data_IF_001098339218
#
_entry.id   IF_001098339218
#
_cell.length_a   1.000
_cell.length_b   1.000
_cell.length_c   1.000
_cell.angle_alpha   90.00
_cell.angle_beta   90.00
_cell.angle_gamma   90.00
#
_symmetry.space_group_name_H-M   'P 1'
#
loop_
_entity.id
_entity.type
_entity.pdbx_description
1 polymer ?
#
# COMPACT_ATOMS: atom_id res chain seq x y z
N UNK A 1 2.02 -6.27 -21.18
CA UNK A 1 1.37 -6.72 -19.97
C UNK A 1 0.74 -6.18 -19.35
N UNK A 2 -0.61 -6.63 -18.64
CA UNK A 2 -1.46 -5.85 -17.92
C UNK A 2 -1.85 -6.55 -16.50
N UNK A 3 -2.12 -5.91 -15.48
CA UNK A 3 -2.71 -6.67 -14.48
C UNK A 3 -3.89 -6.36 -13.86
N UNK A 4 -4.87 -6.74 -13.87
CA UNK A 4 -6.42 -6.75 -13.74
C UNK A 4 -7.01 -7.24 -12.10
N UNK A 5 -7.75 -6.02 -11.68
CA UNK A 5 -7.85 -6.07 -9.87
C UNK A 5 -9.43 -5.76 -10.28
N UNK A 6 -9.88 -6.64 -9.60
CA UNK A 6 -11.32 -6.64 -9.16
C UNK A 6 -11.55 -5.11 -8.28
N UNK A 7 -12.33 -4.01 -8.08
CA UNK A 7 -12.55 -2.81 -7.65
C UNK A 7 -13.25 -3.25 -5.85
N UNK A 8 -13.99 -4.30 -5.84
CA UNK A 8 -14.37 -4.55 -4.89
C UNK A 8 -13.56 -6.30 -3.68
N UNK A 9 -12.73 -6.43 -4.33
CA UNK A 9 -11.87 -7.21 -3.64
C UNK A 9 -10.39 -6.83 -2.89
N UNK A 10 -10.13 -7.28 -1.45
CA UNK A 10 -9.14 -7.36 -0.61
C UNK A 10 -7.79 -8.33 -0.89
N UNK A 11 -6.75 -8.31 -0.09
CA UNK A 11 -5.96 -9.49 0.03
C UNK A 11 -5.22 -10.03 -1.51
N UNK A 12 -5.33 -9.31 -2.06
CA UNK A 12 -4.36 -9.55 -3.88
C UNK A 12 -5.52 -10.97 -4.27
N UNK A 13 -6.98 -11.02 -3.64
CA UNK A 13 -7.97 -11.98 -4.59
C UNK A 13 -8.44 -11.17 -5.92
N UNK A 14 -8.50 -12.22 -6.69
CA UNK A 14 -9.55 -12.15 -8.21
C UNK A 14 -8.06 -11.37 -8.84
N UNK A 15 -6.90 -11.00 -8.55
CA UNK A 15 -5.83 -10.77 -9.28
C UNK A 15 -5.22 -11.69 -10.89
N UNK A 16 -5.02 -10.87 -11.76
CA UNK A 16 -5.09 -11.45 -13.09
C UNK A 16 -4.34 -10.62 -13.97
N UNK A 17 -3.15 -11.40 -13.86
CA UNK A 17 -1.86 -10.82 -15.46
C UNK A 17 -2.13 -11.50 -16.59
N UNK A 18 -2.29 -10.66 -17.34
CA UNK A 18 -2.76 -10.74 -18.83
C UNK A 18 -1.72 -10.41 -19.56
N UNK A 19 -0.77 -11.31 -20.24
CA UNK A 19 0.68 -11.42 -20.98
C UNK A 19 0.28 -11.57 -22.62
N UNK A 20 -1.14 -12.22 -22.97
CA UNK A 20 -1.27 -12.47 -24.00
C UNK A 20 -2.81 -12.35 -24.45
N UNK A 21 -3.18 -12.06 -25.57
CA UNK A 21 -4.56 -12.50 -26.12
C UNK A 21 -5.48 -13.92 -25.53
N UNK A 22 -4.95 -14.93 -24.87
CA UNK A 22 -5.24 -15.73 -24.66
C UNK A 22 -5.88 -16.33 -22.67
N UNK A 23 -4.62 -15.44 -22.54
CA UNK A 23 -5.10 -15.02 -20.85
C UNK A 23 -6.71 -14.23 -20.94
N UNK A 24 -7.13 -13.30 -22.05
CA UNK A 24 -7.48 -12.31 -21.87
C UNK A 24 -9.11 -13.31 -22.18
N UNK A 25 -8.52 -13.86 -23.06
CA UNK A 25 -10.13 -15.31 -23.07
C UNK A 25 -10.32 -16.06 -22.41
N UNK A 26 -9.59 -16.27 -21.46
CA UNK A 26 -9.45 -17.50 -20.71
C UNK A 26 -10.64 -16.25 -19.40
N UNK A 27 -10.26 -15.12 -18.89
CA UNK A 27 -10.46 -14.11 -17.73
C UNK A 27 -11.93 -13.86 -18.84
N UNK A 28 -12.08 -13.83 -19.56
CA UNK A 28 -13.57 -13.68 -20.13
C UNK A 28 -14.62 -14.34 -19.93
N UNK A 29 -14.17 -15.75 -19.73
CA UNK A 29 -14.87 -17.07 -19.81
C UNK A 29 -15.08 -16.78 -17.81
N UNK A 30 -14.31 -16.69 -17.08
CA UNK A 30 -14.19 -16.39 -15.45
C UNK A 30 -14.50 -15.15 -14.97
N UNK A 31 -14.46 -14.76 -15.17
CA UNK A 31 -15.14 -12.83 -14.62
C UNK A 31 -16.12 -12.93 -14.95
N UNK A 32 -17.12 -12.05 -13.77
CA UNK A 32 -18.35 -11.33 -13.96
C UNK A 32 -17.73 -9.86 -14.25
N UNK A 33 -17.93 -9.19 -15.92
CA UNK A 33 -17.25 -7.61 -15.97
C UNK A 33 -18.96 -6.88 -15.38
N UNK A 34 -19.80 -7.43 -14.98
CA UNK A 34 -20.77 -6.20 -14.62
C UNK A 34 -20.63 -5.64 -13.27
N UNK A 35 -18.80 -5.94 -12.75
CA UNK A 35 -18.53 -5.08 -11.23
C UNK A 35 -16.89 -4.24 -12.26
N UNK A 36 -17.04 -3.22 -11.37
CA UNK A 36 -15.74 -2.50 -11.81
C UNK A 36 -14.54 -3.57 -11.95
N UNK A 37 -13.64 -2.89 -12.55
CA UNK A 37 -12.32 -3.80 -12.59
C UNK A 37 -10.91 -2.91 -12.81
N UNK A 38 -10.38 -2.43 -12.26
CA UNK A 38 -8.91 -2.02 -12.75
C UNK A 38 -8.03 -2.49 -13.51
N UNK A 39 -7.68 -1.70 -14.58
CA UNK A 39 -6.38 -2.37 -15.65
C UNK A 39 -5.54 -1.23 -15.34
N UNK A 40 -4.03 -2.06 -14.70
CA UNK A 40 -2.96 -1.34 -14.89
C UNK A 40 -1.67 -1.98 -15.55
N UNK A 41 -0.62 -1.19 -15.60
CA UNK A 41 0.12 -1.80 -16.49
C UNK A 41 1.08 -2.77 -15.28
N UNK A 42 1.85 -3.88 -16.01
CA UNK A 42 2.69 -4.90 -14.86
C UNK A 42 3.66 -3.62 -14.59
N UNK A 43 3.82 -3.34 -13.60
CA UNK A 43 5.53 -2.66 -13.07
C UNK A 43 6.42 -3.67 -12.95
N UNK A 44 7.50 -4.00 -12.98
CA UNK A 44 8.39 -5.01 -12.57
C UNK A 44 9.28 -3.99 -11.38
N UNK A 45 9.88 -5.40 -10.77
CA UNK A 45 10.44 -4.91 -8.95
C UNK A 45 11.90 -4.62 -9.67
N UNK A 46 12.55 -3.82 -9.04
CA UNK A 46 14.56 -4.16 -8.88
C UNK A 46 14.37 -5.38 -8.68
N UNK A 47 15.70 -5.85 -8.65
CA UNK A 47 15.97 -7.42 -8.66
C UNK A 47 16.83 -7.37 -7.76
N UNK A 48 15.98 -7.50 -6.76
CA UNK A 48 16.80 -7.44 -5.14
C UNK A 48 16.87 -9.65 -4.60
N UNK A 49 17.98 -10.16 -4.52
CA UNK A 49 18.14 -11.53 -4.06
C UNK A 49 17.68 -11.65 -2.62
N UNK A 50 16.48 -11.94 -2.00
CA UNK A 50 16.53 -11.92 -0.81
C UNK A 50 17.37 -13.71 -0.12
N UNK A 51 16.48 -13.75 1.27
CA UNK A 51 18.09 -14.73 1.93
C UNK A 51 17.93 -15.84 0.83
N UNK A 52 17.14 -16.22 0.08
CA UNK A 52 17.36 -17.82 -0.14
C UNK A 52 18.03 -17.82 -1.66
N UNK A 53 18.55 -16.53 -1.71
CA UNK A 53 19.35 -15.90 -3.12
C UNK A 53 18.26 -16.44 -4.34
N UNK A 54 16.67 -16.12 -3.93
CA UNK A 54 16.13 -15.84 -5.46
C UNK A 54 14.92 -14.20 -5.12
N UNK A 55 14.96 -14.08 -6.29
CA UNK A 55 14.71 -13.00 -6.70
C UNK A 55 13.34 -13.03 -6.84
N UNK A 56 12.06 -12.08 -5.97
CA UNK A 56 10.68 -12.20 -5.60
C UNK A 56 10.02 -10.67 -5.92
N UNK A 57 9.05 -10.11 -6.75
CA UNK A 57 8.40 -9.27 -6.89
C UNK A 57 7.91 -8.84 -5.38
N UNK A 58 7.83 -7.90 -5.03
CA UNK A 58 7.60 -7.17 -3.62
C UNK A 58 7.12 -5.59 -4.38
N UNK A 59 6.83 -5.34 -3.31
CA UNK A 59 6.40 -3.71 -3.04
C UNK A 59 7.06 -3.06 -1.49
N UNK A 60 7.05 -1.78 -1.62
CA UNK A 60 7.36 -0.76 -0.64
C UNK A 60 5.91 -0.19 -0.03
N UNK A 61 5.80 -0.57 1.25
CA UNK A 61 4.38 0.40 2.14
C UNK A 61 5.05 1.17 2.77
N UNK A 62 4.83 2.25 2.99
CA UNK A 62 5.05 3.15 3.59
C UNK A 62 3.91 3.92 4.42
N UNK A 63 3.95 4.63 5.86
CA UNK A 63 3.01 4.70 6.09
C UNK A 63 3.31 6.16 7.00
N UNK A 64 2.51 7.36 6.52
CA UNK A 64 2.75 8.42 6.97
C UNK A 64 1.52 9.21 8.04
N UNK A 65 2.16 9.71 8.41
CA UNK A 65 1.07 10.59 9.52
C UNK A 65 1.33 11.95 9.68
N UNK A 66 0.50 12.66 9.07
CA UNK A 66 0.49 14.00 9.27
C UNK A 66 1.67 14.89 8.52
N UNK A 67 1.86 14.28 7.39
CA UNK A 67 2.89 14.24 6.06
C UNK A 67 4.41 13.79 7.08
N UNK A 68 4.10 13.27 7.97
CA UNK A 68 5.56 12.87 8.57
C UNK A 68 5.42 11.20 7.62
N UNK A 69 6.73 10.79 7.84
CA UNK A 69 6.75 9.37 7.62
C UNK A 69 7.11 8.52 8.95
N UNK A 70 6.09 8.03 9.06
CA UNK A 70 5.96 7.30 10.22
C UNK A 70 6.47 5.48 10.68
N UNK A 71 7.01 5.22 9.61
CA UNK A 71 7.29 3.36 9.04
C UNK A 71 7.17 3.02 7.62
N UNK A 72 8.43 2.43 7.63
CA UNK A 72 8.32 1.58 5.97
C UNK A 72 8.46 0.33 6.34
N UNK A 73 8.03 -0.53 4.96
CA UNK A 73 8.58 -1.98 5.27
C UNK A 73 8.24 -2.37 3.70
N UNK A 74 8.87 -3.55 3.69
CA UNK A 74 8.77 -4.14 1.77
C UNK A 74 7.75 -5.74 2.59
N UNK A 75 7.08 -6.13 1.62
CA UNK A 75 6.18 -7.10 1.30
C UNK A 75 6.47 -7.45 0.15
N UNK A 76 7.07 -9.00 0.22
CA UNK A 76 7.61 -9.61 -1.12
C UNK A 76 6.50 -11.26 -1.14
N UNK A 77 6.31 -11.37 -2.75
CA UNK A 77 5.67 -12.28 -2.48
C UNK A 77 6.35 -13.87 -2.35
N UNK A 78 5.47 -14.80 -2.15
CA UNK A 78 5.88 -16.19 -1.77
C UNK A 78 6.70 -16.77 -2.83
N UNK A 79 6.30 -16.68 -4.07
CA UNK A 79 7.33 -17.34 -5.08
C UNK A 79 7.73 -15.93 -5.83
N UNK A 80 9.23 -16.22 -6.73
CA UNK A 80 9.35 -15.54 -8.19
C UNK A 80 8.72 -15.48 -8.94
N UNK A 81 7.73 -16.17 -9.37
CA UNK A 81 6.34 -16.15 -10.87
C UNK A 81 5.34 -15.13 -9.99
N UNK A 82 4.95 -15.06 -8.39
CA UNK A 82 3.66 -14.05 -8.05
C UNK A 82 3.94 -12.69 -8.15
N UNK A 83 3.04 -11.88 -8.39
CA UNK A 83 3.20 -10.89 -8.60
C UNK A 83 2.74 -10.08 -6.68
N UNK A 84 1.67 -10.89 -6.49
CA UNK A 84 0.95 -10.74 -4.87
C UNK A 84 1.70 -11.12 -4.30
N UNK A 85 1.65 -9.45 -3.48
CA UNK A 85 2.59 -9.46 -2.33
C UNK A 85 2.31 -9.80 -0.84
N UNK A 86 0.84 -9.73 -1.10
CA UNK A 86 0.40 -9.78 0.44
C UNK A 86 0.59 -10.90 0.99
N UNK A 87 0.84 -10.58 2.58
CA UNK A 87 1.30 -11.75 3.69
C UNK A 87 -0.04 -12.49 4.02
N UNK A 88 -0.96 -12.18 3.62
CA UNK A 88 -2.28 -13.28 3.64
C UNK A 88 -2.76 -13.55 2.43
N UNK A 89 -1.89 -13.57 1.81
CA UNK A 89 -1.65 -14.38 0.52
C UNK A 89 -0.54 -15.67 0.69
N UNK A 90 0.57 -15.84 1.75
CA UNK A 90 1.48 -16.23 2.16
C UNK A 90 2.92 -15.46 1.45
N UNK A 91 2.87 -14.02 1.59
CA UNK A 91 3.78 -13.04 1.10
C UNK A 91 4.93 -12.79 2.54
N UNK A 92 5.84 -12.40 2.68
CA UNK A 92 6.94 -11.90 3.76
C UNK A 92 6.96 -10.80 3.74
N UNK A 93 7.22 -10.46 5.18
CA UNK A 93 7.74 -8.93 5.45
C UNK A 93 9.04 -9.30 5.36
N UNK A 94 9.98 -7.63 4.78
CA UNK A 94 10.97 -7.74 4.54
C UNK A 94 11.74 -6.59 5.40
N UNK A 95 12.12 -5.96 6.53
CA UNK A 95 12.65 -4.26 6.63
C UNK A 95 13.13 -3.99 5.54
N UNK A 96 12.84 -2.06 5.40
CA UNK A 96 13.17 -1.36 4.55
C UNK A 96 14.03 -0.27 4.98
N UNK A 97 15.27 -0.42 5.08
CA UNK A 97 16.50 0.49 5.79
C UNK A 97 16.05 1.65 4.88
N UNK A 98 16.53 2.85 5.31
CA UNK A 98 16.61 4.47 4.78
C UNK A 98 17.70 4.99 4.89
N UNK A 99 17.65 5.78 3.96
CA UNK A 99 19.10 6.44 3.79
C UNK A 99 20.49 5.94 4.02
N UNK A 100 20.38 5.08 3.03
CA UNK A 100 22.40 4.36 3.02
C UNK A 100 22.66 4.86 1.82
N UNK A 101 23.70 4.44 1.30
CA UNK A 101 24.97 5.22 0.06
C UNK A 101 24.06 4.50 -1.06
N UNK A 102 23.86 3.29 -1.37
CA UNK A 102 22.90 2.30 -2.43
C UNK A 102 22.24 1.82 -2.11
N UNK A 103 21.10 1.34 -3.17
CA UNK A 103 20.01 0.72 -3.50
C UNK A 103 20.72 -0.77 -3.39
N UNK A 104 19.91 -1.41 -2.37
CA UNK A 104 20.74 -2.85 -2.50
C UNK A 104 19.68 -4.04 -0.96
N UNK A 105 20.37 -5.03 -1.22
CA UNK A 105 20.19 -6.27 0.02
C UNK A 105 20.70 -5.62 0.98
N UNK A 106 20.35 -6.33 2.65
CA UNK A 106 20.62 -6.29 3.37
C UNK A 106 20.31 -6.96 4.67
N UNK A 107 21.55 -8.25 5.06
CA UNK A 107 21.42 -9.06 5.87
C UNK A 107 21.15 -8.34 7.30
N UNK A 108 20.36 -8.89 7.75
CA UNK A 108 19.03 -9.00 9.06
C UNK A 108 19.20 -9.97 9.83
N UNK A 109 18.63 -11.03 9.38
CA UNK A 109 18.39 -12.62 9.90
C UNK A 109 16.68 -12.51 9.77
N UNK A 110 16.57 -14.19 9.43
CA UNK A 110 14.92 -14.09 9.41
C UNK A 110 14.20 -14.47 11.01
N UNK A 111 13.35 -13.76 11.32
CA UNK A 111 12.11 -14.36 11.80
C UNK A 111 11.27 -14.84 11.66
N UNK A 112 9.99 -14.99 12.38
CA UNK A 112 9.02 -15.44 12.49
C UNK A 112 7.48 -14.83 14.00
N UNK A 113 6.59 -14.26 13.44
CA UNK A 113 6.26 -13.92 14.41
C UNK A 113 4.71 -14.84 14.44
N UNK A 114 4.32 -16.08 15.37
CA UNK A 114 3.57 -16.23 15.44
C UNK A 114 2.59 -16.29 16.30
N UNK A 115 1.07 -15.80 15.57
CA UNK A 115 -0.27 -15.50 16.11
C UNK A 115 -1.30 -16.63 16.22
N UNK A 116 -1.91 -16.80 17.21
CA UNK A 116 -2.86 -18.12 16.97
C UNK A 116 -3.84 -18.30 15.85
N UNK A 117 -3.78 -17.17 14.64
CA UNK A 117 -4.22 -17.49 13.73
C UNK A 117 -3.40 -17.68 12.51
N UNK A 118 -2.27 -17.10 12.29
CA UNK A 118 -1.02 -17.14 11.47
C UNK A 118 0.39 -16.75 12.02
N UNK A 119 0.99 -17.28 11.05
CA UNK A 119 2.35 -16.79 10.95
C UNK A 119 2.92 -16.68 10.09
N UNK A 120 3.79 -14.61 10.67
CA UNK A 120 4.23 -13.77 9.68
C UNK A 120 5.65 -14.53 9.84
N UNK A 121 6.13 -14.52 8.28
CA UNK A 121 7.57 -14.51 8.43
C UNK A 121 8.10 -13.26 7.78
N UNK A 122 8.99 -12.54 8.69
CA UNK A 122 10.19 -11.56 8.42
C UNK A 122 11.45 -12.31 7.66
N UNK A 123 11.38 -12.19 6.32
CA UNK A 123 12.56 -12.50 6.06
C UNK A 123 14.47 -12.26 6.03
N UNK A 124 15.16 -13.04 6.19
CA UNK A 124 16.21 -12.30 6.78
C UNK A 124 17.34 -11.47 5.98
N UNK A 125 16.68 -10.86 4.96
CA UNK A 125 16.70 -9.93 3.75
C UNK A 125 16.02 -8.99 3.94
N UNK A 126 17.05 -7.91 4.40
CA UNK A 126 15.94 -6.37 3.95
C UNK A 126 16.50 -5.63 3.07
N UNK A 127 15.65 -4.47 2.22
CA UNK A 127 16.06 -3.43 1.03
C UNK A 127 16.71 -2.40 1.92
N UNK A 128 17.81 -1.99 1.44
CA UNK A 128 18.17 -0.62 2.00
C UNK A 128 17.91 0.34 0.64
N UNK A 129 17.44 1.70 1.02
CA UNK A 129 17.17 2.52 0.18
C UNK A 129 18.87 3.73 0.30
N UNK A 130 18.82 4.13 -1.13
CA UNK A 130 19.28 5.05 -0.87
C UNK A 130 18.92 6.54 -0.49
N UNK A 131 19.76 7.49 0.03
CA UNK A 131 19.31 8.47 0.20
C UNK A 131 18.40 9.40 -0.31
N UNK A 132 18.52 9.29 -1.75
CA UNK A 132 18.05 10.06 -2.76
C UNK A 132 15.96 9.46 -2.60
N UNK A 133 15.80 8.01 -2.60
CA UNK A 133 15.24 7.47 -2.81
C UNK A 133 14.23 7.54 -1.81
N UNK A 134 14.86 7.88 -0.26
CA UNK A 134 14.19 8.31 0.61
C UNK A 134 13.62 9.19 0.90
N UNK A 135 14.44 10.46 0.18
CA UNK A 135 13.86 11.34 0.22
C UNK A 135 12.83 11.80 -0.26
N UNK A 136 12.71 11.12 -1.62
CA UNK A 136 11.67 11.02 -2.73
C UNK A 136 10.51 10.37 -2.21
N UNK A 137 10.62 9.07 -1.13
CA UNK A 137 9.27 8.78 -0.26
C UNK A 137 8.50 9.57 1.02
N UNK A 138 9.41 10.60 1.25
CA UNK A 138 9.24 11.40 2.26
C UNK A 138 8.28 12.61 1.43
N UNK A 139 9.19 13.34 0.69
CA UNK A 139 8.44 14.10 -0.15
C UNK A 139 6.65 13.95 -0.89
N UNK A 140 6.60 12.62 -1.51
CA UNK A 140 5.50 11.97 -1.53
C UNK A 140 4.81 11.95 -0.62
N UNK A 141 5.35 11.37 0.92
CA UNK A 141 4.09 11.48 1.58
C UNK A 141 4.03 12.45 2.26
N UNK A 142 4.56 13.82 2.02
CA UNK A 142 3.98 14.84 2.55
C UNK A 142 3.28 15.61 1.47
N UNK A 143 3.19 15.18 0.37
CA UNK A 143 2.26 16.00 -1.37
C UNK A 143 1.27 15.10 -0.79
N UNK A 144 1.03 13.99 -0.93
CA UNK A 144 -0.03 13.29 -0.64
C UNK A 144 -0.79 13.19 0.64
N UNK A 145 -0.04 13.82 1.92
CA UNK A 145 -1.25 14.10 3.26
C UNK A 145 -1.63 15.42 2.98
N UNK A 146 -0.86 16.20 2.52
CA UNK A 146 -1.28 17.53 2.30
C UNK A 146 -2.73 17.99 1.61
N UNK A 147 -2.51 16.99 0.41
CA UNK A 147 -3.93 16.84 -0.54
C UNK A 147 -4.62 16.36 -0.23
N UNK A 148 -4.59 15.34 0.97
CA UNK A 148 -6.13 14.80 1.56
C UNK A 148 -6.20 15.83 2.13
N UNK A 149 -6.08 16.65 3.18
CA UNK A 149 -5.93 17.49 4.32
C UNK A 149 -6.79 18.58 3.47
N UNK A 150 -6.71 18.88 2.40
CA UNK A 150 -6.65 20.11 1.59
C UNK A 150 -8.40 19.46 0.63
N UNK A 151 -8.58 18.21 0.56
CA UNK A 151 -9.47 17.70 0.21
C UNK A 151 -10.81 17.66 1.31
N UNK A 152 -10.61 17.27 2.21
CA UNK A 152 -11.19 16.56 3.52
C UNK A 152 -11.56 18.57 4.26
N UNK A 153 -10.95 19.43 4.08
CA UNK A 153 -10.91 20.91 4.15
C UNK A 153 -11.99 21.41 3.37
N UNK A 154 -12.14 21.57 2.31
CA UNK A 154 -12.90 21.84 1.17
C UNK A 154 -14.20 20.94 1.29
N UNK A 155 -14.21 19.89 1.32
CA UNK A 155 -15.58 19.13 1.77
C UNK A 155 -16.23 19.42 2.98
N UNK A 156 -15.49 19.60 4.18
CA UNK A 156 -16.29 19.67 5.31
C UNK A 156 -16.39 21.31 5.21
N UNK A 157 -16.01 22.32 4.55
CA UNK A 157 -16.13 23.88 4.13
C UNK A 157 -17.78 23.81 3.28
N UNK A 158 -17.73 23.06 2.58
CA UNK A 158 -18.67 22.68 1.41
C UNK A 158 -20.28 22.55 2.65
N UNK A 159 -20.10 21.59 3.28
CA UNK A 159 -20.79 21.50 4.03
C UNK A 159 -21.53 21.91 4.96
N UNK A 160 -20.44 22.67 5.37
CA UNK A 160 -21.06 23.96 6.74
C UNK A 160 -21.82 25.01 5.74
N UNK A 161 -21.54 25.15 4.74
CA UNK A 161 -22.24 26.35 3.79
C UNK A 161 -23.40 25.84 3.59
N UNK A 162 -23.51 24.66 3.15
CA UNK A 162 -24.84 23.61 2.90
C UNK A 162 -25.84 23.62 4.35
N UNK A 163 -25.03 23.16 5.41
CA UNK A 163 -25.41 23.33 6.44
C UNK A 163 -26.22 25.07 7.27
N UNK A 164 -25.50 25.76 6.72
CA UNK A 164 -25.88 27.19 6.98
C UNK A 164 -27.52 27.35 6.50
N UNK A 165 -27.88 27.00 5.15
CA UNK A 165 -28.95 27.22 4.73
C UNK A 165 -30.12 26.09 5.68
N UNK A 166 -30.04 25.47 6.22
CA UNK A 166 -30.41 24.64 7.72
C UNK A 166 -30.41 24.77 8.30
N UNK A 167 -30.88 25.93 9.30
CA UNK A 167 -30.91 26.17 10.84
C UNK A 167 -30.72 27.88 10.83
N UNK A 168 -31.81 28.78 10.33
CA UNK A 168 -32.25 29.42 11.56
C UNK A 168 -33.36 28.91 12.78
N UNK A 169 -32.37 28.13 13.29
CA UNK A 169 -33.06 27.56 14.52
C UNK A 169 -32.03 27.28 15.69
N UNK A 170 -32.01 28.21 16.59
CA UNK A 170 -30.93 28.03 17.82
C UNK A 170 -30.77 27.00 18.33
N UNK A 171 -30.10 26.05 18.79
CA UNK A 171 -29.38 25.18 19.63
C UNK A 171 -28.19 25.25 20.19
N UNK A 172 -27.65 25.86 21.20
CA UNK A 172 -26.31 25.90 21.78
C UNK A 172 -25.27 24.76 21.36
N UNK A 173 -24.18 24.88 21.18
CA UNK A 173 -22.92 24.17 21.19
C UNK A 173 -22.16 24.45 21.86
N UNK A 174 -22.12 25.05 23.08
CA UNK A 174 -21.10 25.46 24.69
C UNK A 174 -20.10 24.75 24.52
N UNK A 175 -20.28 23.22 24.72
CA UNK A 175 -19.77 22.69 26.05
C UNK A 175 -18.79 20.82 24.78
N UNK A 176 -18.32 21.33 23.82
CA UNK A 176 -16.84 20.41 23.63
C UNK A 176 -15.79 20.23 23.80
N UNK A 177 -15.34 21.79 23.81
CA UNK A 177 -13.99 22.55 23.86
C UNK A 177 -13.58 22.08 25.51
N UNK A 178 -14.24 22.14 26.22
CA UNK A 178 -13.61 22.49 27.75
C UNK A 178 -13.49 21.13 28.79
N UNK A 179 -13.63 19.94 27.49
CA UNK A 179 -13.07 18.65 28.35
C UNK A 179 -11.69 17.96 27.52
N UNK A 180 -11.08 18.35 26.69
CA UNK A 180 -9.92 17.86 26.82
C UNK A 180 -8.67 19.06 26.87
N UNK A 181 -8.46 19.78 28.23
CA UNK A 181 -7.85 20.21 29.31
C UNK A 181 -7.41 19.67 30.30
#
# INVERSE_FOLDING_TARGET
EVVIKPSSEFGGRGVTVIRNPTDLKMLKNSINFTRPWIVQEKIRTYPIRFEDGKIYPFDIRAYALNGKMAGVQVRRSSSEGIIVTNISAGGHLAPLLLDGDEIGPVHIGRTEFRFPSRVIVVDGTGIMLDRHTSNLLREASMLISNEIERAVREKVSAKKIEGVHEKSSSHHYGDIVDQLQ
#
